data_IF_891533491809
#
_entry.id   IF_891533491809
#
_cell.length_a   1.000
_cell.length_b   1.000
_cell.length_c   1.000
_cell.angle_alpha   90.00
_cell.angle_beta   90.00
_cell.angle_gamma   90.00
#
_symmetry.space_group_name_H-M   'P 1'
#
loop_
_entity.id
_entity.type
_entity.pdbx_description
1 polymer ?
#
# COMPACT_ATOMS: atom_id res chain seq x y z
N UNK A 1 -7.30 -14.88 18.00
CA UNK A 1 -6.96 -15.36 16.24
C UNK A 1 -5.59 -16.05 15.94
N UNK A 2 -6.40 -17.00 15.15
CA UNK A 2 -4.83 -18.42 15.20
C UNK A 2 -4.01 -18.01 14.55
N UNK A 3 -2.97 -18.45 14.60
CA UNK A 3 -1.95 -17.92 12.94
C UNK A 3 -2.21 -18.35 12.10
N UNK A 4 -3.00 -18.96 11.32
CA UNK A 4 -3.73 -19.04 10.20
C UNK A 4 -4.65 -18.10 9.31
N UNK A 5 -5.43 -17.56 10.59
CA UNK A 5 -6.40 -16.91 10.45
C UNK A 5 -5.62 -15.27 10.21
N UNK A 6 -4.33 -14.97 10.96
CA UNK A 6 -3.50 -14.27 10.85
C UNK A 6 -2.87 -14.02 9.60
N UNK A 7 -2.04 -15.29 8.91
CA UNK A 7 -1.82 -15.09 7.39
C UNK A 7 -2.59 -15.12 6.79
N UNK A 8 -4.05 -15.16 6.42
CA UNK A 8 -5.04 -15.24 5.74
C UNK A 8 -4.91 -13.32 4.97
N UNK A 9 -5.39 -12.93 6.78
CA UNK A 9 -5.18 -11.45 7.01
C UNK A 9 -4.15 -10.95 6.14
N UNK A 10 -2.29 -10.98 6.38
CA UNK A 10 -1.66 -10.29 5.98
C UNK A 10 -1.40 -10.69 4.33
N UNK A 11 -1.88 -11.86 3.90
CA UNK A 11 -2.24 -11.91 2.42
C UNK A 11 -3.35 -11.02 1.71
N UNK A 12 -4.60 -10.49 2.52
CA UNK A 12 -5.42 -9.81 1.95
C UNK A 12 -4.65 -8.59 2.10
N UNK A 13 -4.21 -7.97 2.84
CA UNK A 13 -3.53 -6.55 2.96
C UNK A 13 -2.44 -6.35 2.16
N UNK A 14 -1.40 -7.45 1.28
CA UNK A 14 -0.70 -7.67 0.79
C UNK A 14 -1.22 -7.40 -0.78
N UNK A 15 -2.37 -8.23 -1.09
CA UNK A 15 -3.19 -7.51 -2.00
C UNK A 15 -3.47 -6.40 -2.21
N UNK A 16 -4.07 -6.10 -0.97
CA UNK A 16 -4.24 -4.24 -1.40
C UNK A 16 -3.51 -3.69 -1.72
N UNK A 17 -1.77 -3.83 -0.87
CA UNK A 17 -1.03 -3.27 -1.74
C UNK A 17 -0.68 -3.03 -2.72
N UNK A 18 -0.61 -4.21 -2.67
CA UNK A 18 0.21 -4.69 -4.75
C UNK A 18 -0.87 -3.87 -5.64
N UNK A 19 -2.59 -3.60 -5.62
CA UNK A 19 -3.50 -3.04 -6.02
C UNK A 19 -3.55 -1.69 -5.95
N UNK A 20 -3.44 -1.10 -5.10
CA UNK A 20 -2.77 -0.18 -4.89
C UNK A 20 -1.76 0.68 -5.19
N UNK A 21 -0.83 0.23 -5.52
CA UNK A 21 0.45 0.60 -6.29
C UNK A 21 0.16 0.16 -7.73
N UNK A 22 -0.89 -1.04 -8.32
CA UNK A 22 -0.62 -1.04 -9.55
C UNK A 22 -1.51 0.18 -10.06
N UNK A 23 -2.41 0.44 -9.69
CA UNK A 23 -3.26 1.64 -9.89
C UNK A 23 -2.89 3.00 -10.22
N UNK A 24 -1.73 3.24 -8.50
CA UNK A 24 -1.37 4.57 -8.85
C UNK A 24 -0.47 4.61 -9.79
N UNK A 25 0.64 3.62 -10.00
CA UNK A 25 1.09 3.60 -11.32
C UNK A 25 0.52 3.73 -12.97
N UNK A 26 -0.26 3.39 -13.28
CA UNK A 26 -0.89 2.80 -14.11
C UNK A 26 -1.81 5.00 -14.19
N UNK A 27 -2.18 5.23 -13.52
CA UNK A 27 -2.56 6.37 -13.25
C UNK A 27 -1.44 7.62 -13.91
N UNK A 28 -0.32 7.06 -12.96
CA UNK A 28 0.85 8.23 -13.36
C UNK A 28 1.36 8.58 -14.57
N UNK A 29 1.23 6.78 -15.20
CA UNK A 29 1.61 6.72 -16.41
C UNK A 29 0.61 7.51 -18.05
N UNK A 30 -0.41 7.40 -17.53
CA UNK A 30 -1.87 7.83 -18.10
C UNK A 30 -1.17 9.62 -18.00
N UNK A 31 -0.96 9.97 -16.77
CA UNK A 31 -0.89 11.66 -16.57
C UNK A 31 0.49 12.18 -17.57
N UNK A 32 1.41 11.21 -17.59
CA UNK A 32 2.65 11.62 -18.42
C UNK A 32 2.25 11.36 -19.84
N UNK A 33 1.64 10.60 -20.30
CA UNK A 33 1.10 10.95 -21.47
C UNK A 33 0.47 11.92 -21.65
N UNK A 34 -0.54 12.23 -21.00
CA UNK A 34 -1.26 13.54 -21.22
C UNK A 34 -0.18 14.83 -21.18
N UNK A 35 0.34 15.49 -20.55
CA UNK A 35 1.13 16.35 -20.28
C UNK A 35 1.99 15.86 -21.60
N UNK A 36 2.73 14.78 -21.86
CA UNK A 36 3.52 14.75 -23.21
C UNK A 36 2.57 15.33 -24.64
N UNK A 37 1.30 14.94 -24.49
CA UNK A 37 0.65 15.50 -25.57
C UNK A 37 -0.17 16.72 -25.42
N UNK A 38 0.15 17.46 -24.23
CA UNK A 38 -0.31 18.61 -24.18
C UNK A 38 0.44 19.52 -22.84
N UNK A 39 1.28 20.06 -23.15
CA UNK A 39 2.42 20.70 -22.21
C UNK A 39 1.47 21.79 -21.25
N UNK A 40 0.63 21.90 -21.63
CA UNK A 40 -0.21 23.21 -20.51
C UNK A 40 -0.75 22.23 -19.43
N UNK A 41 -1.29 21.01 -19.65
CA UNK A 41 -1.79 20.21 -18.91
C UNK A 41 -0.93 20.03 -17.34
N UNK A 42 0.44 20.15 -17.85
CA UNK A 42 0.97 19.89 -16.56
C UNK A 42 1.04 20.89 -15.39
N UNK A 43 0.11 21.84 -14.99
CA UNK A 43 -0.19 22.61 -14.13
C UNK A 43 -1.64 22.14 -13.63
N UNK A 44 -2.29 21.94 -14.08
CA UNK A 44 -3.38 20.92 -13.48
C UNK A 44 -3.19 19.45 -12.97
N UNK A 45 -2.44 18.57 -13.69
CA UNK A 45 -2.22 17.24 -13.45
C UNK A 45 -0.78 17.32 -13.05
N UNK A 46 0.02 18.07 -12.72
CA UNK A 46 1.04 17.42 -11.51
C UNK A 46 0.62 17.81 -10.05
N UNK A 47 -0.44 18.36 -9.20
CA UNK A 47 -0.90 17.92 -8.27
C UNK A 47 -1.44 16.55 -8.12
N UNK A 48 -2.05 15.84 -8.71
CA UNK A 48 -2.76 15.07 -8.99
C UNK A 48 -1.62 13.84 -9.20
N UNK A 49 -0.56 13.87 -10.19
CA UNK A 49 0.90 13.31 -9.76
C UNK A 49 1.43 12.81 -8.88
N UNK A 50 1.59 13.95 -7.91
CA UNK A 50 2.03 13.89 -6.39
C UNK A 50 1.28 13.26 -5.63
N UNK A 51 0.14 13.43 -5.74
CA UNK A 51 -1.10 11.84 -5.11
C UNK A 51 -0.83 11.12 -5.41
N UNK A 52 -0.57 10.76 -6.10
CA UNK A 52 -0.13 9.35 -6.58
C UNK A 52 0.93 8.67 -6.42
N UNK A 53 2.03 9.63 -6.37
CA UNK A 53 3.54 9.20 -6.03
C UNK A 53 3.17 9.23 -4.58
N UNK A 54 2.45 9.76 -3.53
CA UNK A 54 2.40 9.91 -1.80
C UNK A 54 1.92 8.52 -2.15
N UNK A 55 0.53 7.89 -3.01
CA UNK A 55 0.29 6.79 -2.39
C UNK A 55 1.03 5.42 -2.58
N UNK A 56 1.98 5.82 -3.65
CA UNK A 56 3.14 4.55 -4.03
C UNK A 56 4.66 4.89 -2.91
N UNK A 57 4.58 5.58 -2.08
CA UNK A 57 5.28 6.05 -0.76
C UNK A 57 4.61 5.60 0.07
N UNK A 58 3.72 5.76 0.56
CA UNK A 58 2.64 5.17 1.33
C UNK A 58 2.98 3.49 1.66
N UNK A 59 2.74 2.88 0.50
CA UNK A 59 2.02 1.45 -0.15
C UNK A 59 3.80 0.97 -0.11
N UNK A 60 4.92 1.40 0.32
CA UNK A 60 6.43 1.26 0.30
C UNK A 60 6.41 0.88 1.49
N UNK A 61 5.91 1.83 2.75
CA UNK A 61 5.84 2.04 4.07
C UNK A 61 5.36 0.68 4.47
N UNK A 62 4.21 1.05 4.13
CA UNK A 62 2.80 -0.52 4.60
C UNK A 62 3.72 -2.02 4.06
N UNK A 63 4.13 -1.87 3.08
CA UNK A 63 4.73 -3.39 2.80
C UNK A 63 5.58 -3.85 3.35
N UNK A 64 7.14 -2.78 4.18
CA UNK A 64 7.99 -3.13 4.43
C UNK A 64 7.52 -3.39 6.09
N UNK A 65 6.07 -2.55 6.92
CA UNK A 65 5.31 -3.22 8.23
C UNK A 65 4.64 -4.21 8.12
N UNK A 66 4.17 -4.69 6.82
CA UNK A 66 3.46 -5.76 6.59
C UNK A 66 4.56 -7.46 6.48
N UNK A 67 5.87 -6.78 6.02
CA UNK A 67 6.79 -7.95 5.45
C UNK A 67 7.10 -8.00 7.39
N UNK A 68 7.42 -6.95 8.29
CA UNK A 68 7.81 -7.40 9.43
C UNK A 68 6.68 -8.02 10.40
N UNK A 69 5.56 -7.56 10.12
CA UNK A 69 4.69 -8.59 10.71
C UNK A 69 4.46 -9.78 10.94
N UNK A 70 4.82 -10.41 9.21
CA UNK A 70 4.73 -11.61 9.07
C UNK A 70 5.79 -12.10 9.49
N UNK A 71 7.10 -11.68 9.51
CA UNK A 71 8.35 -11.98 11.04
C UNK A 71 8.20 -12.35 11.72
N UNK A 72 7.36 -11.52 12.64
CA UNK A 72 7.09 -11.74 14.01
C UNK A 72 5.76 -12.91 14.14
N UNK A 73 5.02 -12.86 13.58
CA UNK A 73 4.02 -14.29 12.95
C UNK A 73 4.79 -15.68 12.58
N UNK A 74 6.00 -15.52 12.09
CA UNK A 74 6.46 -16.82 11.56
C UNK A 74 7.48 -17.45 13.05
N UNK A 75 7.16 -16.53 14.12
CA UNK A 75 8.60 -16.65 14.95
C UNK A 75 7.77 -17.41 16.38
N UNK A 76 7.69 -18.71 16.63
CA UNK A 76 7.12 -19.51 17.81
C UNK A 76 7.18 -18.19 19.09
N UNK A 77 8.37 -17.80 19.46
CA UNK A 77 8.77 -17.06 20.41
C UNK A 77 7.85 -15.57 20.28
N UNK A 78 7.61 -15.10 19.19
CA UNK A 78 6.87 -14.01 19.20
C UNK A 78 5.76 -13.99 19.38
N UNK A 79 4.71 -13.05 19.84
CA UNK A 79 3.40 -12.35 19.72
C UNK A 79 3.70 -10.91 18.82
N UNK A 80 2.46 -11.23 18.12
CA UNK A 80 2.50 -9.71 17.64
C UNK A 80 1.87 -9.03 18.81
N UNK A 81 2.09 -7.67 18.91
CA UNK A 81 1.55 -6.55 19.70
C UNK A 81 0.36 -5.86 18.85
N UNK A 82 -0.37 -4.85 20.39
CA UNK A 82 -1.91 -4.75 19.75
C UNK A 82 -1.47 -4.06 18.43
N UNK A 83 -0.67 -3.11 18.69
CA UNK A 83 -0.19 -1.57 17.66
C UNK A 83 -0.10 -2.35 16.32
N UNK A 84 1.04 -3.70 16.27
CA UNK A 84 1.19 -4.17 14.66
C UNK A 84 -0.48 -5.11 14.63
N UNK A 85 -1.06 -5.58 15.23
CA UNK A 85 -2.63 -5.76 14.57
C UNK A 85 -3.58 -4.99 14.36
N UNK A 86 -3.36 -3.38 15.53
CA UNK A 86 -4.12 -2.24 14.81
C UNK A 86 -3.59 -2.10 13.21
N UNK A 87 -2.59 -1.70 12.84
CA UNK A 87 -1.66 -1.37 11.80
C UNK A 87 -2.19 -2.39 10.73
N UNK A 88 -1.98 -3.70 10.81
CA UNK A 88 -2.63 -4.88 10.11
C UNK A 88 -4.44 -4.27 9.76
N UNK A 89 -5.32 -4.40 10.49
CA UNK A 89 -6.51 -3.97 10.13
C UNK A 89 -6.40 -2.67 9.60
N UNK A 90 -5.76 -1.71 9.79
CA UNK A 90 -5.95 -0.70 9.31
C UNK A 90 -5.39 -0.87 7.54
N UNK A 91 -4.45 -1.39 7.35
CA UNK A 91 -4.19 -1.52 6.07
C UNK A 91 -5.17 -2.33 5.47
N UNK A 92 -6.44 -3.27 5.94
CA UNK A 92 -7.20 -3.95 5.23
C UNK A 92 -8.68 -3.28 4.89
N UNK A 93 -8.71 -2.02 5.73
CA UNK A 93 -9.95 -1.70 6.16
C UNK A 93 -9.83 0.20 5.25
N UNK A 94 -8.57 0.50 5.63
CA UNK A 94 -8.16 1.86 5.47
C UNK A 94 -7.63 2.28 3.94
N UNK A 95 -7.86 2.12 3.47
CA UNK A 95 -6.97 2.08 2.18
C UNK A 95 -7.58 2.27 1.25
N UNK A 96 -9.05 2.58 1.02
CA UNK A 96 -9.35 3.19 -0.03
C UNK A 96 -10.37 4.81 0.13
#
# INVERSE_FOLDING_TARGET
MSKKDLESLIDEALDNIRNDRKSAKEFLNEIANQIAGDAEQNKYLSPVAAKHIETLQRSNEQLVKIISIRQKNASESTVLSDEDKASLFDLIQGET
#
